data_IF_505736326870
#
_entry.id   IF_505736326870
#
_cell.length_a   1.000
_cell.length_b   1.000
_cell.length_c   1.000
_cell.angle_alpha   90.00
_cell.angle_beta   90.00
_cell.angle_gamma   90.00
#
_symmetry.space_group_name_H-M   'P 1'
#
loop_
_entity.id
_entity.type
_entity.pdbx_description
1 polymer ?
#
# COMPACT_ATOMS: atom_id res chain seq x y z
N UNK A 1 -27.98 -66.27 20.90
CA UNK A 1 -29.07 -64.85 21.87
C UNK A 1 -28.81 -63.54 21.79
N UNK A 2 -27.86 -62.99 21.62
CA UNK A 2 -27.67 -61.75 21.65
C UNK A 2 -28.01 -61.28 20.44
N UNK A 3 -27.18 -61.85 18.88
CA UNK A 3 -28.10 -61.87 17.74
C UNK A 3 -29.40 -61.43 17.20
N UNK A 4 -30.44 -62.30 18.14
CA UNK A 4 -31.92 -62.55 17.83
C UNK A 4 -32.34 -61.32 18.57
N UNK A 5 -31.37 -60.64 19.87
CA UNK A 5 -32.43 -59.55 19.92
C UNK A 5 -31.98 -58.40 19.64
N UNK A 6 -30.98 -58.13 18.73
CA UNK A 6 -30.35 -56.59 17.83
C UNK A 6 -31.31 -56.70 17.06
N UNK A 7 -31.63 -58.18 16.42
CA UNK A 7 -32.42 -57.91 14.72
C UNK A 7 -33.82 -57.73 15.60
N UNK A 8 -34.19 -58.05 16.41
CA UNK A 8 -35.64 -58.00 17.00
C UNK A 8 -36.24 -56.42 17.09
N UNK A 9 -34.68 -55.76 17.83
CA UNK A 9 -34.63 -54.34 18.44
C UNK A 9 -34.87 -53.37 16.76
N UNK A 10 -33.97 -53.98 16.38
CA UNK A 10 -34.16 -53.05 14.70
C UNK A 10 -35.65 -53.11 14.01
N UNK A 11 -35.94 -53.79 14.07
CA UNK A 11 -37.35 -54.70 13.24
C UNK A 11 -38.78 -53.57 13.75
N UNK A 12 -38.74 -53.32 15.41
CA UNK A 12 -39.60 -53.19 15.57
C UNK A 12 -39.33 -50.94 15.80
N UNK A 13 -37.52 -50.80 15.49
CA UNK A 13 -37.53 -49.28 15.32
C UNK A 13 -38.23 -49.10 13.68
N UNK A 14 -37.97 -50.04 12.81
CA UNK A 14 -38.30 -50.20 11.02
C UNK A 14 -40.07 -50.13 11.32
N UNK A 15 -40.56 -50.43 12.21
CA UNK A 15 -42.05 -50.07 11.88
C UNK A 15 -42.53 -49.23 12.30
N UNK A 16 -41.98 -48.60 13.78
CA UNK A 16 -42.54 -47.54 14.45
C UNK A 16 -41.88 -46.13 12.95
N UNK A 17 -40.88 -46.45 12.59
CA UNK A 17 -40.61 -45.47 11.31
C UNK A 17 -41.82 -45.52 9.73
N UNK A 18 -42.17 -46.51 9.70
CA UNK A 18 -43.03 -47.05 8.93
C UNK A 18 -44.62 -46.19 9.40
N UNK A 19 -44.79 -46.17 10.46
CA UNK A 19 -46.10 -45.81 11.13
C UNK A 19 -46.00 -44.26 11.11
N UNK A 20 -44.72 -43.51 11.11
CA UNK A 20 -44.66 -42.25 11.71
C UNK A 20 -44.57 -41.56 10.18
N UNK A 21 -44.25 -42.28 8.94
CA UNK A 21 -44.24 -41.53 7.63
C UNK A 21 -45.60 -41.60 7.21
N UNK A 22 -46.14 -42.80 7.52
CA UNK A 22 -47.83 -43.14 7.08
C UNK A 22 -48.19 -41.81 7.75
N UNK A 23 -48.21 -41.62 9.09
CA UNK A 23 -48.81 -40.54 9.68
C UNK A 23 -48.72 -39.02 9.21
N UNK A 24 -47.24 -38.71 8.09
CA UNK A 24 -47.27 -37.64 8.13
C UNK A 24 -47.79 -37.42 6.95
N UNK A 25 -47.67 -38.40 6.19
CA UNK A 25 -48.48 -38.46 4.70
C UNK A 25 -49.76 -38.05 4.70
N UNK A 26 -50.36 -38.83 5.70
CA UNK A 26 -52.07 -38.58 5.86
C UNK A 26 -52.68 -36.90 6.54
N UNK A 27 -51.38 -36.78 7.41
CA UNK A 27 -51.38 -35.36 8.06
C UNK A 27 -50.89 -34.10 6.56
N UNK A 28 -50.35 -34.39 5.69
CA UNK A 28 -49.88 -33.48 4.22
C UNK A 28 -51.61 -33.94 3.73
N UNK A 29 -52.14 -34.83 3.30
CA UNK A 29 -52.90 -34.93 2.27
C UNK A 29 -54.09 -34.09 2.83
N UNK A 30 -54.32 -34.47 4.18
CA UNK A 30 -55.14 -33.35 4.89
C UNK A 30 -55.08 -31.81 4.58
N UNK A 31 -54.00 -31.38 4.13
CA UNK A 31 -54.13 -29.93 4.09
C UNK A 31 -54.08 -29.74 2.85
N UNK A 32 -55.27 -29.49 2.32
CA UNK A 32 -55.94 -28.46 1.03
C UNK A 32 -54.96 -27.63 0.79
N UNK A 33 -54.11 -27.28 -0.15
CA UNK A 33 -53.37 -26.19 -0.29
C UNK A 33 -54.02 -25.38 -1.18
N UNK A 34 -54.76 -24.03 -0.97
CA UNK A 34 -55.81 -23.56 -2.16
C UNK A 34 -54.36 -22.45 -2.31
N UNK A 35 -54.02 -22.83 -4.03
CA UNK A 35 -53.58 -22.01 -4.82
C UNK A 35 -54.32 -20.77 -5.10
N UNK A 36 -53.91 -20.07 -4.96
CA UNK A 36 -54.70 -18.90 -5.38
C UNK A 36 -54.26 -18.61 -6.90
N UNK A 37 -55.43 -18.02 -7.79
CA UNK A 37 -54.97 -17.89 -9.17
C UNK A 37 -54.26 -16.38 -9.03
N UNK A 38 -53.13 -16.02 -10.27
CA UNK A 38 -52.39 -14.77 -10.18
C UNK A 38 -53.31 -14.53 -11.58
N UNK A 39 -53.86 -15.48 -12.61
CA UNK A 39 -54.31 -15.05 -14.00
C UNK A 39 -54.68 -13.47 -13.78
N UNK A 40 -55.81 -13.07 -12.82
CA UNK A 40 -55.93 -11.58 -13.06
C UNK A 40 -55.27 -10.31 -13.27
N UNK A 41 -53.81 -10.82 -12.42
CA UNK A 41 -52.93 -10.05 -12.10
C UNK A 41 -51.84 -9.87 -13.53
N UNK A 42 -52.07 -11.05 -14.08
CA UNK A 42 -51.04 -11.36 -15.34
C UNK A 42 -51.74 -10.17 -16.50
N UNK A 43 -53.10 -10.36 -16.43
CA UNK A 43 -54.08 -9.58 -17.59
C UNK A 43 -54.08 -7.86 -17.44
N UNK A 44 -53.32 -7.55 -16.07
CA UNK A 44 -53.60 -6.10 -15.95
C UNK A 44 -52.31 -5.62 -16.09
N UNK A 45 -51.25 -6.80 -16.11
CA UNK A 45 -49.85 -5.90 -16.57
C UNK A 45 -49.97 -5.85 -17.81
N UNK A 46 -50.64 -7.17 -18.57
CA UNK A 46 -50.14 -7.09 -20.36
C UNK A 46 -50.90 -5.63 -21.00
N UNK A 47 -52.01 -5.39 -20.10
CA UNK A 47 -52.87 -3.30 -20.55
C UNK A 47 -51.97 -2.57 -20.18
N UNK A 48 -51.64 -2.58 -19.31
CA UNK A 48 -50.06 -1.35 -18.82
C UNK A 48 -49.37 -1.51 -20.00
N UNK A 49 -48.58 -2.67 -20.31
CA UNK A 49 -47.11 -3.14 -21.03
C UNK A 49 -47.85 -2.38 -22.78
N UNK A 50 -48.78 -2.70 -23.18
CA UNK A 50 -49.62 -2.59 -24.06
C UNK A 50 -49.72 -1.04 -24.22
N UNK A 51 -50.28 -0.03 -23.43
CA UNK A 51 -50.47 1.25 -23.11
C UNK A 51 -48.64 1.88 -23.59
N UNK A 52 -48.06 1.22 -23.05
CA UNK A 52 -46.62 1.99 -22.49
C UNK A 52 -45.99 1.84 -23.90
N UNK A 53 -46.41 0.69 -24.55
CA UNK A 53 -45.31 0.91 -26.34
C UNK A 53 -46.34 1.18 -27.30
N UNK A 54 -47.65 1.59 -27.14
CA UNK A 54 -48.07 2.32 -27.95
C UNK A 54 -47.37 3.97 -27.47
N UNK A 55 -47.55 4.67 -26.33
CA UNK A 55 -47.34 5.95 -26.44
C UNK A 55 -45.47 6.09 -26.50
N UNK A 56 -44.56 4.80 -27.09
CA UNK A 56 -43.35 5.25 -26.90
C UNK A 56 -43.29 4.69 -28.43
N UNK A 57 -43.85 4.48 -29.20
CA UNK A 57 -43.71 3.99 -30.47
C UNK A 57 -44.45 5.39 -31.04
N UNK A 58 -45.66 6.25 -30.47
CA UNK A 58 -45.83 7.24 -31.52
C UNK A 58 -44.69 8.41 -30.85
N UNK A 59 -43.95 8.21 -29.54
CA UNK A 59 -43.12 9.78 -29.28
C UNK A 59 -42.01 9.21 -29.92
N UNK A 60 -41.17 7.72 -30.16
CA UNK A 60 -39.95 7.44 -31.15
C UNK A 60 -40.04 8.25 -32.70
N UNK A 61 -41.46 7.83 -33.37
CA UNK A 61 -41.56 8.50 -34.46
C UNK A 61 -41.48 9.67 -34.89
N UNK A 62 -42.22 10.10 -33.68
CA UNK A 62 -42.17 12.11 -33.83
C UNK A 62 -40.73 12.01 -33.50
N UNK A 63 -40.03 11.85 -32.48
CA UNK A 63 -38.69 12.23 -32.44
C UNK A 63 -37.93 11.57 -34.03
N UNK A 64 -38.16 10.47 -34.37
CA UNK A 64 -37.70 9.99 -35.81
C UNK A 64 -37.44 10.81 -37.31
N UNK A 65 -39.09 11.75 -37.00
CA UNK A 65 -39.38 12.63 -37.92
C UNK A 65 -38.60 13.89 -37.96
N UNK A 66 -38.48 14.57 -36.50
CA UNK A 66 -37.37 15.16 -36.15
C UNK A 66 -36.08 15.10 -36.60
N UNK A 67 -35.95 14.07 -36.32
CA UNK A 67 -34.25 14.01 -37.26
C UNK A 67 -33.89 13.90 -38.31
N UNK A 68 -34.95 13.25 -38.47
CA UNK A 68 -34.81 13.23 -40.38
C UNK A 68 -35.03 14.40 -40.86
N UNK A 69 -35.80 15.54 -40.69
CA UNK A 69 -35.64 16.84 -40.92
C UNK A 69 -34.50 17.64 -40.46
N UNK A 70 -33.56 17.53 -39.55
CA UNK A 70 -32.75 17.82 -39.12
C UNK A 70 -31.19 17.69 -40.20
N UNK A 71 -31.30 16.63 -41.15
CA UNK A 71 -30.31 16.07 -42.05
C UNK A 71 -29.29 15.65 -41.14
N UNK A 72 -29.22 15.02 -39.82
CA UNK A 72 -27.91 14.78 -38.81
C UNK A 72 -27.61 13.40 -39.45
N UNK A 73 -27.40 13.10 -41.07
CA UNK A 73 -26.52 12.00 -41.36
C UNK A 73 -25.15 11.99 -41.32
N UNK A 74 -24.82 12.29 -39.91
CA UNK A 74 -23.36 12.14 -39.71
C UNK A 74 -22.93 11.38 -40.63
N UNK A 75 -21.78 12.38 -41.69
CA UNK A 75 -21.33 11.86 -42.91
C UNK A 75 -19.90 10.68 -42.03
N UNK A 76 -19.82 9.86 -41.53
CA UNK A 76 -19.04 9.20 -41.00
C UNK A 76 -17.87 8.52 -42.23
N UNK A 77 -18.54 8.10 -43.24
CA UNK A 77 -17.78 7.95 -44.51
C UNK A 77 -16.55 9.17 -45.00
N UNK A 78 -17.36 9.70 -45.18
CA UNK A 78 -16.10 11.70 -45.11
C UNK A 78 -15.16 11.33 -44.36
N UNK A 79 -15.34 11.29 -43.37
CA UNK A 79 -14.53 11.71 -42.51
C UNK A 79 -13.34 10.39 -42.55
N UNK A 80 -14.02 9.19 -42.32
CA UNK A 80 -13.00 8.08 -42.71
C UNK A 80 -12.35 8.32 -44.25
N UNK A 81 -12.96 8.70 -45.17
CA UNK A 81 -12.13 8.74 -46.34
C UNK A 81 -10.96 9.87 -46.29
N UNK A 82 -11.58 10.72 -45.64
CA UNK A 82 -10.35 12.16 -45.48
C UNK A 82 -9.58 11.60 -44.42
N UNK A 83 -9.54 10.83 -43.82
CA UNK A 83 -8.15 10.29 -42.57
C UNK A 83 -7.60 9.40 -43.54
N UNK A 84 -8.12 8.43 -44.46
CA UNK A 84 -7.52 7.76 -45.16
C UNK A 84 -6.37 8.46 -46.12
N UNK A 85 -6.95 9.46 -46.84
CA UNK A 85 -6.11 10.47 -47.71
C UNK A 85 -4.86 11.28 -46.94
N UNK A 86 -5.26 12.00 -45.88
CA UNK A 86 -4.36 12.15 -44.87
C UNK A 86 -2.85 11.57 -44.72
N UNK A 87 -3.56 10.48 -44.34
CA UNK A 87 -2.47 9.32 -44.00
C UNK A 87 -1.72 8.67 -44.86
N UNK A 88 -2.06 8.76 -46.03
CA UNK A 88 -1.41 8.18 -47.48
C UNK A 88 -0.50 9.47 -47.88
N UNK A 89 -0.91 11.03 -48.20
CA UNK A 89 0.09 11.96 -47.85
C UNK A 89 1.40 12.15 -46.71
N UNK A 90 0.63 11.78 -45.24
CA UNK A 90 1.65 11.60 -44.44
C UNK A 90 2.92 11.21 -44.90
N UNK A 91 2.33 9.61 -45.17
CA UNK A 91 3.58 8.29 -45.54
C UNK A 91 4.62 8.74 -46.71
N UNK A 92 3.44 9.45 -48.05
CA UNK A 92 4.48 9.95 -49.21
C UNK A 92 5.80 11.40 -48.47
N UNK A 93 4.94 12.05 -47.70
CA UNK A 93 6.13 12.96 -47.09
C UNK A 93 7.06 12.44 -46.09
N UNK A 94 6.84 11.57 -45.71
CA UNK A 94 8.03 10.71 -44.16
C UNK A 94 8.81 9.91 -45.46
N UNK A 95 8.54 9.50 -46.39
CA UNK A 95 9.53 8.56 -47.67
C UNK A 95 9.84 9.70 -48.55
N UNK A 96 9.55 10.61 -48.66
CA UNK A 96 10.03 11.99 -49.94
C UNK A 96 11.33 12.44 -48.53
N UNK A 97 10.67 12.77 -47.46
CA UNK A 97 12.19 13.45 -46.73
C UNK A 97 13.17 12.08 -45.77
N UNK A 98 13.64 11.74 -46.08
CA UNK A 98 14.74 10.69 -45.21
C UNK A 98 15.22 12.02 -44.26
N UNK A 99 14.20 12.50 -42.93
CA UNK A 99 14.80 13.21 -42.35
C UNK A 99 16.09 12.06 -41.04
N UNK A 100 16.69 12.48 -41.94
CA UNK A 100 18.32 11.92 -41.03
C UNK A 100 18.40 12.99 -39.95
N UNK A 101 17.59 12.73 -39.01
CA UNK A 101 18.12 13.81 -37.87
C UNK A 101 19.54 13.59 -37.27
N UNK A 102 20.25 13.97 -38.21
CA UNK A 102 21.96 14.39 -37.76
C UNK A 102 22.02 14.98 -36.43
N UNK A 103 21.73 14.61 -35.25
CA UNK A 103 22.14 15.28 -34.16
C UNK A 103 23.56 15.67 -34.32
N UNK A 104 24.02 16.43 -35.16
CA UNK A 104 25.55 16.77 -34.81
C UNK A 104 25.03 17.88 -33.60
N UNK A 105 25.64 16.99 -32.28
CA UNK A 105 25.62 18.18 -31.05
C UNK A 105 27.22 19.10 -31.70
N UNK A 106 27.47 20.42 -32.02
CA UNK A 106 28.07 21.58 -32.28
C UNK A 106 29.04 21.03 -31.65
N UNK A 107 30.03 21.77 -31.23
CA UNK A 107 31.48 21.37 -30.46
C UNK A 107 31.73 22.39 -29.72
N UNK A 108 30.74 23.88 -29.98
CA UNK A 108 30.31 24.38 -28.98
C UNK A 108 29.41 24.62 -28.48
N UNK A 109 28.29 23.27 -27.85
CA UNK A 109 27.48 22.92 -27.11
C UNK A 109 28.20 21.43 -26.35
N UNK A 110 29.12 21.07 -26.59
CA UNK A 110 30.15 20.52 -25.95
C UNK A 110 31.06 21.04 -24.80
N UNK A 111 31.32 22.15 -25.15
CA UNK A 111 32.23 22.70 -24.05
C UNK A 111 31.21 23.10 -22.46
N UNK A 112 29.80 23.70 -23.00
CA UNK A 112 29.00 24.23 -21.77
C UNK A 112 28.37 22.45 -21.57
N UNK A 113 28.18 21.76 -21.73
CA UNK A 113 28.18 20.50 -21.21
C UNK A 113 29.13 19.90 -20.24
N UNK A 114 30.24 19.93 -21.10
CA UNK A 114 31.55 19.80 -19.43
C UNK A 114 31.59 20.56 -18.72
N UNK A 115 31.29 21.88 -18.75
CA UNK A 115 31.22 22.91 -17.62
C UNK A 115 29.75 22.68 -16.89
N UNK A 116 28.77 22.27 -17.46
CA UNK A 116 27.85 22.05 -16.66
C UNK A 116 27.65 20.94 -16.13
N UNK A 117 28.42 19.71 -16.09
CA UNK A 117 29.06 18.43 -15.52
C UNK A 117 29.58 18.82 -14.13
N UNK A 118 30.60 19.60 -14.65
CA UNK A 118 31.61 19.92 -13.15
C UNK A 118 31.35 20.94 -12.43
N UNK A 119 30.10 22.06 -12.81
CA UNK A 119 29.23 22.92 -11.75
C UNK A 119 28.75 21.86 -10.87
N UNK A 120 27.80 20.67 -12.05
CA UNK A 120 27.19 20.02 -11.04
C UNK A 120 27.50 19.12 -9.68
N UNK A 121 28.83 18.35 -10.05
CA UNK A 121 29.41 17.84 -9.38
C UNK A 121 30.08 18.54 -8.24
N UNK A 122 30.97 20.35 -8.24
CA UNK A 122 31.40 20.90 -7.42
C UNK A 122 30.05 21.50 -6.28
N UNK A 123 28.68 21.60 -6.95
CA UNK A 123 27.66 22.10 -6.25
C UNK A 123 27.12 20.76 -5.33
N UNK A 124 27.22 19.58 -5.75
CA UNK A 124 26.97 18.47 -4.77
C UNK A 124 27.67 17.86 -4.32
N UNK A 125 29.25 18.39 -4.06
CA UNK A 125 30.09 18.13 -2.99
C UNK A 125 30.20 19.82 -2.25
N UNK A 126 29.68 20.40 -2.53
CA UNK A 126 29.12 22.02 -1.48
C UNK A 126 27.86 21.71 -0.89
N UNK A 127 26.94 20.86 -1.47
CA UNK A 127 25.42 20.79 -0.73
C UNK A 127 25.67 19.35 0.79
N UNK A 128 27.00 18.25 -0.13
CA UNK A 128 27.40 17.41 1.23
C UNK A 128 27.85 17.78 1.86
N UNK A 129 29.05 18.50 2.33
CA UNK A 129 29.67 19.40 2.82
C UNK A 129 28.81 20.32 3.56
N UNK A 130 28.11 21.10 3.45
CA UNK A 130 27.37 21.62 4.09
C UNK A 130 26.51 20.98 5.03
N UNK A 131 25.59 20.09 4.40
CA UNK A 131 24.83 18.83 5.02
C UNK A 131 25.62 18.43 6.39
N UNK A 132 26.83 17.48 5.94
CA UNK A 132 27.82 16.97 6.89
C UNK A 132 27.73 17.97 8.13
N UNK A 133 28.85 19.22 8.25
CA UNK A 133 28.61 19.81 8.93
C UNK A 133 27.22 20.95 9.30
N UNK A 134 26.16 20.66 8.82
CA UNK A 134 25.08 21.02 9.85
C UNK A 134 24.83 20.05 10.64
N UNK A 135 24.80 18.59 10.44
CA UNK A 135 24.89 17.29 11.51
C UNK A 135 25.77 17.70 12.44
N UNK A 136 27.03 18.06 11.72
CA UNK A 136 27.77 17.74 13.01
C UNK A 136 27.89 19.32 13.56
N UNK A 137 27.79 20.32 13.36
CA UNK A 137 27.18 21.32 14.54
C UNK A 137 26.05 20.69 15.49
N UNK A 138 25.47 20.46 14.82
CA UNK A 138 23.72 19.69 15.53
C UNK A 138 24.18 19.54 16.70
N UNK A 139 25.29 18.02 16.83
CA UNK A 139 25.72 17.46 17.09
C UNK A 139 26.54 18.03 18.66
N UNK A 140 27.22 19.15 18.73
CA UNK A 140 28.17 20.07 18.90
C UNK A 140 27.26 20.80 19.95
N UNK A 141 26.68 21.08 18.86
CA UNK A 141 25.36 22.12 20.10
C UNK A 141 24.79 21.18 21.07
N UNK A 142 24.08 20.01 20.77
CA UNK A 142 23.69 19.02 21.72
C UNK A 142 24.54 19.05 23.01
N UNK A 143 25.87 18.18 22.65
CA UNK A 143 26.83 18.37 23.76
C UNK A 143 27.09 19.14 24.45
N UNK A 144 27.42 21.20 23.90
CA UNK A 144 27.59 22.27 24.46
C UNK A 144 26.70 21.98 25.55
N UNK A 145 25.39 21.87 24.96
CA UNK A 145 24.05 22.10 26.26
C UNK A 145 24.13 20.91 27.57
N UNK A 146 24.67 19.73 27.38
CA UNK A 146 24.33 18.68 28.21
C UNK A 146 25.84 18.99 28.87
N UNK A 147 27.00 19.74 28.30
CA UNK A 147 27.89 20.38 29.35
C UNK A 147 27.94 21.19 29.88
N UNK A 148 26.77 22.41 29.89
CA UNK A 148 26.23 23.38 30.30
C UNK A 148 25.81 23.10 31.83
N UNK A 149 24.55 21.69 31.70
CA UNK A 149 24.02 21.60 32.18
C UNK A 149 24.66 20.89 33.41
N UNK A 150 25.69 19.79 32.93
CA UNK A 150 26.48 19.19 34.20
C UNK A 150 27.22 20.51 35.09
N UNK A 151 27.37 21.59 34.00
CA UNK A 151 28.52 22.65 34.72
C UNK A 151 27.40 23.19 35.83
N UNK A 152 25.86 23.17 35.78
CA UNK A 152 24.99 24.00 36.70
C UNK A 152 25.24 22.69 38.05
N UNK A 153 25.21 21.42 37.71
CA UNK A 153 24.84 20.48 38.76
C UNK A 153 26.21 20.34 39.57
N UNK A 154 27.44 19.98 38.87
CA UNK A 154 28.72 19.54 39.45
C UNK A 154 29.98 20.82 38.96
N UNK A 155 29.86 21.74 39.31
CA UNK A 155 30.93 23.00 38.98
C UNK A 155 32.02 22.43 38.87
N UNK A 156 32.13 21.61 40.21
CA UNK A 156 33.62 21.20 40.53
C UNK A 156 34.63 20.43 38.89
N UNK A 157 33.94 19.16 39.27
CA UNK A 157 34.08 18.19 38.11
C UNK A 157 34.51 18.59 36.84
N UNK A 158 33.04 19.50 36.28
CA UNK A 158 33.21 20.23 35.21
C UNK A 158 34.64 21.22 35.12
N UNK A 159 34.94 22.33 35.79
CA UNK A 159 36.03 22.49 35.74
C UNK A 159 37.51 22.17 36.05
N UNK A 160 37.40 20.95 37.26
CA UNK A 160 38.70 19.77 36.56
C UNK A 160 38.93 19.54 34.81
N UNK A 161 37.59 19.18 34.07
CA UNK A 161 37.87 18.30 33.33
C UNK A 161 38.10 19.69 31.87
N UNK A 162 37.93 20.82 32.12
CA UNK A 162 37.75 22.24 31.35
C UNK A 162 39.47 22.69 31.61
N UNK A 163 40.24 22.71 32.84
CA UNK A 163 41.09 23.07 33.11
C UNK A 163 42.64 22.17 32.45
N UNK A 164 41.98 20.47 32.82
CA UNK A 164 43.03 19.76 31.90
C UNK A 164 43.18 19.96 30.55
N UNK A 165 41.65 19.92 30.03
CA UNK A 165 41.58 20.22 28.43
C UNK A 165 42.07 21.67 27.73
N UNK A 166 41.74 22.67 28.11
CA UNK A 166 42.58 24.28 27.73
C UNK A 166 43.98 24.31 28.40
N UNK A 167 44.58 23.56 29.37
CA UNK A 167 46.04 22.97 29.54
C UNK A 167 46.63 22.38 28.50
N UNK A 168 46.17 20.89 27.88
CA UNK A 168 46.91 20.36 26.95
C UNK A 168 45.71 19.31 26.84
N UNK A 169 45.21 19.44 25.16
CA UNK A 169 43.94 19.08 24.83
C UNK A 169 44.43 17.61 24.13
N UNK A 170 45.50 17.22 23.80
CA UNK A 170 46.02 15.87 23.10
C UNK A 170 46.27 15.00 24.38
N UNK A 171 46.61 15.55 25.92
CA UNK A 171 46.80 14.74 26.95
C UNK A 171 45.49 14.52 27.64
N UNK A 172 44.59 15.32 27.48
CA UNK A 172 42.83 15.29 27.73
C UNK A 172 43.02 13.91 27.53
N UNK A 173 42.43 13.62 25.83
CA UNK A 173 42.10 12.99 25.78
C UNK A 173 42.84 11.19 25.88
N UNK A 174 44.24 11.29 26.19
CA UNK A 174 44.86 10.42 26.83
C UNK A 174 44.29 9.54 27.89
N UNK A 175 44.08 10.79 28.81
CA UNK A 175 43.81 10.37 30.03
C UNK A 175 42.44 10.43 30.12
N UNK A 176 41.52 10.06 29.27
CA UNK A 176 40.42 10.00 28.93
C UNK A 176 40.23 8.76 28.87
N UNK A 177 41.10 8.28 27.61
CA UNK A 177 40.92 6.82 27.10
C UNK A 177 41.16 5.76 28.67
N UNK A 178 42.32 6.27 29.04
CA UNK A 178 43.15 5.55 29.74
C UNK A 178 42.07 5.61 31.60
N UNK A 179 40.94 6.75 31.54
CA UNK A 179 40.57 6.70 32.69
C UNK A 179 38.94 5.66 32.62
N UNK A 180 38.70 5.92 31.00
CA UNK A 180 37.48 4.73 30.17
C UNK A 180 38.18 3.10 30.35
N UNK A 181 39.45 2.95 30.44
CA UNK A 181 39.83 1.58 30.21
C UNK A 181 39.77 0.90 31.26
N UNK A 182 40.29 1.64 32.48
CA UNK A 182 40.29 1.22 33.84
C UNK A 182 39.46 1.07 34.34
N UNK A 183 38.10 1.87 34.48
CA UNK A 183 36.36 1.64 34.57
C UNK A 183 35.89 0.35 34.20
N UNK A 184 36.36 0.12 32.53
CA UNK A 184 35.96 -1.33 31.82
C UNK A 184 36.71 -2.51 32.57
N UNK A 185 37.92 -2.29 32.89
CA UNK A 185 39.13 -3.43 33.72
C UNK A 185 38.01 -3.48 35.05
N UNK A 186 37.62 -2.54 36.03
CA UNK A 186 37.25 -2.34 37.27
C UNK A 186 35.74 -2.83 37.13
N UNK A 187 34.95 -2.90 36.11
CA UNK A 187 33.34 -3.47 35.92
C UNK A 187 32.93 -5.08 35.52
N UNK A 188 33.84 -5.58 34.44
CA UNK A 188 34.43 -7.01 34.35
C UNK A 188 34.05 -7.85 35.54
N UNK A 189 35.28 -7.42 36.25
CA UNK A 189 35.03 -8.72 37.50
C UNK A 189 33.71 -8.46 38.36
N UNK A 190 33.37 -7.21 38.24
CA UNK A 190 32.05 -6.84 39.11
C UNK A 190 30.57 -7.48 38.91
N UNK A 191 30.71 -7.43 37.45
CA UNK A 191 29.28 -7.46 37.07
C UNK A 191 29.63 -9.60 37.03
N UNK A 192 30.87 -10.20 36.49
CA UNK A 192 30.63 -11.50 36.91
C UNK A 192 30.60 -12.21 38.20
N UNK A 193 31.10 -11.50 39.34
CA UNK A 193 30.58 -12.21 40.76
C UNK A 193 29.39 -11.73 40.88
N UNK A 194 28.47 -10.55 40.62
CA UNK A 194 26.90 -10.45 40.63
C UNK A 194 26.49 -11.31 40.02
N UNK A 195 26.73 -12.01 39.02
CA UNK A 195 26.20 -12.76 37.75
C UNK A 195 26.23 -14.76 38.83
N UNK A 196 27.49 -14.86 39.25
CA UNK A 196 27.93 -16.13 40.09
C UNK A 196 27.07 -16.17 40.85
N UNK A 197 26.96 -15.01 42.02
CA UNK A 197 25.90 -14.75 43.25
C UNK A 197 24.45 -14.76 43.09
N UNK A 198 24.01 -14.86 42.08
CA UNK A 198 23.07 -14.86 41.35
C UNK A 198 22.72 -16.46 40.90
N UNK A 199 23.16 -16.83 40.50
CA UNK A 199 23.45 -18.23 39.88
C UNK A 199 23.28 -18.94 40.87
N UNK A 200 24.08 -18.87 41.86
CA UNK A 200 24.32 -19.60 43.80
C UNK A 200 22.92 -19.47 44.22
N UNK A 201 22.59 -18.31 44.76
CA UNK A 201 21.45 -18.27 45.04
C UNK A 201 20.32 -18.69 44.40
N UNK A 202 19.82 -18.71 43.31
CA UNK A 202 18.88 -19.52 42.29
C UNK A 202 18.85 -21.25 42.66
N UNK A 203 19.82 -21.75 43.08
CA UNK A 203 20.62 -22.76 43.10
C UNK A 203 20.05 -23.44 44.56
N UNK A 204 19.69 -22.73 45.31
CA UNK A 204 20.23 -23.06 46.90
C UNK A 204 18.36 -22.70 47.46
N UNK A 205 17.09 -22.14 46.54
CA UNK A 205 16.38 -21.93 46.39
C UNK A 205 15.09 -23.29 45.60
N UNK A 206 15.52 -24.15 45.09
CA UNK A 206 15.19 -25.61 44.66
C UNK A 206 15.46 -26.60 45.47
#
# INVERSE_FOLDING_TARGET
>A
MKELNELTERMDGADELMDSIVKKVTEIDKREIKITDYTPHFEALKQIFEAFLFKYNKESEALKAVIGQLNINYPAEQIKNTIAESKGILEAIRKALPVKVKHQFDYKTKGWIIAGMILLIVTSISTGLCGHLWIENNRLQAVDVKYRLLQQVDTSSTRWADSIYTSNPDEAEKTVIRMENEKVTKDKPSKIKISKRRKESKKRLR
#
